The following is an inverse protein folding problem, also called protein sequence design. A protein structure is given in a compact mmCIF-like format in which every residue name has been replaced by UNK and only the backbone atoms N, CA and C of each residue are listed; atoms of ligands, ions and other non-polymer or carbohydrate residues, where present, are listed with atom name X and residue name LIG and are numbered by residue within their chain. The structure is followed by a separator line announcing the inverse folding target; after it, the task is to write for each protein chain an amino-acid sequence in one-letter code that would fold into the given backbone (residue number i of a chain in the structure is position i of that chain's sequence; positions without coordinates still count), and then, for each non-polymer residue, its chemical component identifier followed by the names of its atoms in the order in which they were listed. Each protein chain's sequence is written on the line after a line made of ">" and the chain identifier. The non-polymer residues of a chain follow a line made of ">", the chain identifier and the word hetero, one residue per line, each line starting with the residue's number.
data_IF_563229900457
#
_entry.id   IF_563229900457
#
_cell.length_a   1.000
_cell.length_b   1.000
_cell.length_c   1.000
_cell.angle_alpha   90.00
_cell.angle_beta   90.00
_cell.angle_gamma   90.00
#
_symmetry.space_group_name_H-M   'P 1'
#
loop_
_entity.id
_entity.type
_entity.pdbx_description
1 polymer ?
#
# COMPACT_ATOMS: atom_id res chain seq x y z
N UNK A 1 29.08 24.36 1.68
CA UNK A 1 27.98 24.94 2.28
C UNK A 1 26.55 24.16 2.04
N UNK A 2 25.96 22.93 3.25
CA UNK A 2 25.08 22.31 2.64
C UNK A 2 24.08 23.69 2.96
N UNK A 3 23.57 23.99 2.04
CA UNK A 3 22.09 25.23 2.26
C UNK A 3 21.41 24.23 3.09
N UNK A 4 20.96 24.80 4.20
CA UNK A 4 19.43 24.26 5.42
C UNK A 4 18.67 24.13 4.36
N UNK A 5 18.21 22.62 4.79
CA UNK A 5 16.46 22.76 4.31
C UNK A 5 15.84 23.76 4.56
N UNK A 6 15.09 24.24 3.29
CA UNK A 6 14.02 25.40 3.52
C UNK A 6 12.94 24.95 4.14
N UNK A 7 12.61 23.51 4.49
CA UNK A 7 11.64 23.13 5.78
C UNK A 7 12.23 22.24 6.44
N UNK A 8 11.95 22.06 7.62
CA UNK A 8 11.84 21.38 8.67
C UNK A 8 11.80 19.95 7.79
N UNK A 9 12.56 18.65 8.46
CA UNK A 9 11.64 17.16 8.15
C UNK A 9 10.48 17.09 8.62
N UNK A 10 9.46 16.48 7.62
CA UNK A 10 8.32 15.72 8.45
C UNK A 10 8.43 14.20 9.24
N UNK A 11 8.27 14.62 10.24
CA UNK A 11 8.39 13.74 10.95
C UNK A 11 6.75 12.97 11.43
N UNK A 12 6.70 11.66 10.53
CA UNK A 12 5.80 10.84 10.88
C UNK A 12 5.05 10.66 12.42
N UNK A 13 3.74 11.21 12.23
CA UNK A 13 2.84 10.53 13.35
C UNK A 13 2.40 9.69 13.76
N UNK A 14 3.42 8.40 14.00
CA UNK A 14 3.04 6.92 14.25
C UNK A 14 2.22 6.85 15.29
N UNK A 15 1.16 6.33 15.25
CA UNK A 15 0.15 6.47 16.36
C UNK A 15 -1.49 6.88 15.89
N UNK A 16 -1.40 7.94 14.83
CA UNK A 16 -2.31 9.01 14.38
C UNK A 16 -2.41 8.90 12.94
N UNK A 17 -1.32 9.65 11.90
CA UNK A 17 -1.98 9.86 10.65
C UNK A 17 -0.79 9.23 9.91
N UNK A 18 -0.59 7.65 9.84
CA UNK A 18 0.28 7.14 9.16
C UNK A 18 -0.13 6.20 8.31
N UNK A 19 0.83 5.34 7.34
CA UNK A 19 0.71 4.30 6.52
C UNK A 19 0.11 3.07 7.58
N UNK A 20 0.80 2.92 8.60
CA UNK A 20 0.53 1.82 9.41
C UNK A 20 -1.01 2.17 10.27
N UNK A 21 -1.31 3.21 10.47
CA UNK A 21 -2.81 3.62 11.31
C UNK A 21 -3.61 3.61 10.27
N UNK A 22 -3.24 3.74 8.83
CA UNK A 22 -4.36 3.67 7.89
C UNK A 22 -4.71 2.07 7.66
N UNK A 23 -3.81 1.43 8.15
CA UNK A 23 -4.04 -0.49 8.37
C UNK A 23 -4.91 -0.67 9.46
N UNK A 24 -4.21 -0.25 10.11
CA UNK A 24 -4.96 -0.01 11.95
C UNK A 24 -6.22 0.09 11.76
N UNK A 25 -6.88 1.46 10.80
CA UNK A 25 -8.05 2.00 10.76
C UNK A 25 -8.88 1.07 9.92
N UNK A 26 -8.66 0.48 8.99
CA UNK A 26 -8.91 -0.59 7.90
C UNK A 26 -9.70 -1.77 8.28
N UNK A 27 -8.38 -2.06 9.11
CA UNK A 27 -9.04 -3.72 10.02
C UNK A 27 -10.62 -3.25 11.15
N UNK A 28 -10.17 -2.14 12.14
CA UNK A 28 -10.96 -1.26 12.88
C UNK A 28 -12.26 -1.38 12.53
N UNK A 29 -12.33 -0.34 10.67
CA UNK A 29 -13.56 -0.06 10.07
C UNK A 29 -13.93 -1.49 9.42
N UNK A 30 -13.65 -2.75 9.56
CA UNK A 30 -14.26 -3.94 9.57
C UNK A 30 -14.59 -4.46 9.99
N UNK A 31 -14.21 -4.58 11.41
CA UNK A 31 -14.37 -5.02 12.09
C UNK A 31 -14.09 -3.95 14.00
N UNK A 32 -14.62 -3.10 14.38
CA UNK A 32 -15.36 -2.40 15.22
C UNK A 32 -14.67 -3.04 16.85
N UNK A 33 -14.98 -4.25 17.25
CA UNK A 33 -14.88 -4.65 18.42
C UNK A 33 -13.05 -5.90 18.50
N UNK A 34 -12.58 -5.98 16.58
CA UNK A 34 -11.25 -6.46 17.03
C UNK A 34 -10.24 -5.69 17.67
N UNK A 35 -9.49 -6.38 18.87
CA UNK A 35 -8.23 -5.85 19.05
C UNK A 35 -6.92 -6.03 18.76
N UNK A 36 -5.45 -5.35 18.45
CA UNK A 36 -5.64 -4.27 19.18
C UNK A 36 -6.07 -2.85 18.01
N UNK A 37 -6.52 -3.02 17.53
CA UNK A 37 -6.57 -2.09 16.30
C UNK A 37 -7.90 -1.13 16.61
N UNK A 38 -7.04 -0.24 15.97
CA UNK A 38 -7.79 1.72 16.33
C UNK A 38 -7.88 2.10 15.09
N UNK A 39 -9.22 2.79 14.87
CA UNK A 39 -9.40 3.19 13.85
C UNK A 39 -9.36 5.04 14.34
N UNK A 40 -8.17 5.09 14.35
CA UNK A 40 -7.32 6.65 14.71
C UNK A 40 -8.12 7.79 13.34
N UNK A 41 -8.26 7.21 12.83
CA UNK A 41 -8.29 7.91 10.78
C UNK A 41 -9.79 8.11 10.93
N UNK A 42 -10.83 7.21 11.74
CA UNK A 42 -12.50 7.56 11.72
C UNK A 42 -12.91 7.60 10.29
N UNK A 43 -12.49 6.46 9.67
CA UNK A 43 -12.82 5.49 9.04
C UNK A 43 -14.17 4.98 9.02
N UNK A 44 -15.52 5.37 7.98
CA UNK A 44 -16.67 4.53 8.27
C UNK A 44 -16.84 3.05 8.35
N UNK A 45 -17.48 2.86 9.16
CA UNK A 45 -17.70 1.30 9.42
C UNK A 45 -17.89 0.74 7.96
N UNK A 46 -17.36 -0.06 7.90
CA UNK A 46 -18.12 -1.09 6.28
C UNK A 46 -17.53 -2.61 6.35
N UNK A 47 -18.22 -3.34 5.11
CA UNK A 47 -18.27 -4.72 5.44
C UNK A 47 -17.27 -5.29 4.30
N UNK A 48 -17.09 -4.15 3.15
CA UNK A 48 -15.83 -4.61 3.14
C UNK A 48 -14.88 -3.26 2.11
N UNK A 49 -13.73 -3.55 2.86
CA UNK A 49 -12.78 -2.40 2.47
C UNK A 49 -11.41 -2.84 0.52
N UNK A 50 -11.63 -1.95 -0.22
CA UNK A 50 -10.34 -1.95 -1.45
C UNK A 50 -9.56 -1.20 -0.78
N UNK A 51 -8.13 -1.03 -0.91
CA UNK A 51 -7.37 -0.21 -0.93
C UNK A 51 -6.08 -0.33 -2.09
N UNK A 52 -6.63 0.59 -2.97
CA UNK A 52 -5.38 0.93 -3.71
C UNK A 52 -4.31 1.98 -3.57
N UNK A 53 -3.15 0.99 -3.60
CA UNK A 53 -1.79 1.76 -3.54
C UNK A 53 -1.08 1.43 -4.95
N UNK A 54 -0.92 3.24 -5.30
CA UNK A 54 -0.31 3.59 -6.20
C UNK A 54 1.16 3.53 -5.98
N UNK A 55 2.18 2.98 -6.00
CA UNK A 55 3.65 3.36 -5.89
C UNK A 55 4.20 4.84 -6.13
N UNK A 56 4.73 5.02 -5.26
CA UNK A 56 5.36 6.64 -6.01
C UNK A 56 4.34 8.00 -6.43
N UNK A 57 3.03 7.48 -6.17
CA UNK A 57 2.09 8.50 -6.13
C UNK A 57 2.05 9.57 -4.89
N UNK A 58 2.91 10.33 -4.58
CA UNK A 58 2.93 11.47 -2.84
C UNK A 58 1.63 12.71 -3.43
N UNK A 59 1.30 13.01 -2.11
CA UNK A 59 0.30 14.07 -1.67
C UNK A 59 0.54 15.18 -3.27
N UNK A 60 1.53 15.65 -2.61
CA UNK A 60 2.09 16.86 -3.24
C UNK A 60 2.27 16.99 -4.67
N UNK A 61 2.51 15.50 -5.34
CA UNK A 61 2.59 15.24 -6.96
C UNK A 61 1.00 15.33 -7.40
N UNK A 62 0.14 14.68 -6.53
CA UNK A 62 -1.08 14.77 -6.67
C UNK A 62 -1.86 16.09 -6.84
N UNK A 63 -1.70 16.60 -5.72
CA UNK A 63 -1.91 18.34 -5.37
C UNK A 63 -1.52 19.37 -6.75
N UNK A 64 0.01 19.20 -7.06
CA UNK A 64 0.63 19.96 -8.09
C UNK A 64 -0.02 19.54 -9.67
N UNK A 65 -0.32 18.40 -9.93
CA UNK A 65 -0.87 17.97 -11.22
C UNK A 65 -2.24 17.55 -11.12
N UNK A 66 -3.50 18.46 -11.01
CA UNK A 66 -5.03 17.64 -11.25
C UNK A 66 -5.42 17.92 -12.08
N UNK A 67 -5.09 18.29 -13.07
CA UNK A 67 -5.57 18.01 -14.23
C UNK A 67 -5.14 16.62 -15.10
N UNK A 68 -3.96 15.92 -14.40
CA UNK A 68 -3.54 14.72 -14.63
C UNK A 68 -3.57 13.43 -14.53
N UNK A 69 -4.40 14.02 -12.78
CA UNK A 69 -5.78 12.54 -12.47
C UNK A 69 -7.01 13.03 -11.81
N UNK A 70 -7.93 13.81 -12.66
CA UNK A 70 -9.24 14.54 -12.18
C UNK A 70 -10.03 14.00 -11.23
N UNK A 71 -10.37 12.53 -11.31
CA UNK A 71 -11.03 11.43 -10.34
C UNK A 71 -10.38 11.61 -8.91
N UNK A 72 -8.86 11.34 -9.00
CA UNK A 72 -8.11 11.51 -7.77
C UNK A 72 -8.32 12.77 -6.86
N UNK A 73 -7.87 13.70 -8.19
CA UNK A 73 -7.56 15.13 -7.57
C UNK A 73 -9.65 15.76 -7.21
N UNK A 74 -10.56 15.01 -7.21
CA UNK A 74 -11.22 15.37 -6.68
C UNK A 74 -12.24 14.94 -5.58
N UNK A 75 -11.55 13.71 -5.22
CA UNK A 75 -11.43 12.99 -4.01
C UNK A 75 -10.63 13.41 -3.20
N UNK A 76 -9.41 14.31 -3.52
CA UNK A 76 -8.30 14.72 -2.56
C UNK A 76 -9.10 15.85 -1.88
N UNK A 77 -9.62 16.58 -2.73
CA UNK A 77 -9.70 17.86 -2.36
C UNK A 77 -10.58 17.88 -0.86
N UNK A 78 -11.39 17.25 -0.36
CA UNK A 78 -12.06 16.95 1.25
C UNK A 78 -10.59 16.00 1.98
N UNK A 79 -10.05 15.32 1.35
CA UNK A 79 -9.13 14.57 1.90
C UNK A 79 -8.13 15.45 2.75
N UNK A 80 -7.46 14.41 3.57
CA UNK A 80 -6.05 15.03 4.10
C UNK A 80 -5.18 14.05 4.27
N UNK A 81 -3.61 14.69 3.87
CA UNK A 81 -2.57 13.77 3.81
C UNK A 81 -2.47 12.75 4.89
N UNK A 82 -1.63 11.67 4.49
CA UNK A 82 -1.37 10.71 6.29
C UNK A 82 0.30 10.68 5.29
N UNK A 83 1.50 9.86 6.84
CA UNK A 83 2.80 10.31 6.43
C UNK A 83 3.09 8.85 6.21
N UNK A 84 4.43 8.76 5.06
CA UNK A 84 5.25 7.67 4.77
C UNK A 84 5.80 7.29 5.85
N UNK A 85 6.07 6.00 6.58
CA UNK A 85 7.32 5.97 7.63
C UNK A 85 8.47 6.26 7.17
N UNK A 86 9.45 6.43 7.69
CA UNK A 86 11.25 6.53 7.10
C UNK A 86 11.74 5.46 7.84
N UNK A 87 12.72 5.15 6.30
CA UNK A 87 12.64 5.49 5.27
C UNK A 87 11.66 5.11 4.48
N UNK A 88 11.57 6.80 3.86
CA UNK A 88 9.68 6.64 2.20
C UNK A 88 10.44 5.29 1.31
N UNK A 89 10.07 4.15 1.56
CA UNK A 89 10.49 3.37 0.29
C UNK A 89 9.53 1.91 0.39
N UNK A 90 9.34 1.24 -0.91
CA UNK A 90 8.39 0.60 -1.20
C UNK A 90 8.51 -0.51 -0.36
N UNK A 91 9.59 -0.73 0.04
CA UNK A 91 9.86 -2.19 0.94
C UNK A 91 9.62 -2.00 2.60
N UNK A 92 9.80 -0.29 3.13
CA UNK A 92 9.44 0.02 4.27
C UNK A 92 7.73 -0.08 4.38
N UNK A 93 7.34 1.04 3.46
CA UNK A 93 6.06 1.70 3.24
C UNK A 93 4.97 0.39 3.01
N UNK A 94 5.09 -0.94 2.41
CA UNK A 94 4.71 -1.90 1.98
C UNK A 94 4.68 -2.49 3.52
N UNK A 95 5.59 -2.90 4.33
CA UNK A 95 5.64 -3.52 5.31
C UNK A 95 5.14 -2.77 6.33
N UNK A 96 4.80 -1.62 6.36
CA UNK A 96 4.32 -0.97 7.13
C UNK A 96 2.88 -1.31 7.04
N UNK A 97 2.33 -0.71 5.38
CA UNK A 97 0.94 -1.22 5.59
C UNK A 97 0.58 -2.41 6.11
N UNK A 98 1.03 -3.34 5.73
CA UNK A 98 0.61 -4.69 5.45
C UNK A 98 1.09 -5.09 7.12
N UNK A 99 1.27 -4.59 7.70
CA UNK A 99 1.94 -5.27 9.31
C UNK A 99 1.00 -4.62 9.74
N UNK A 100 0.31 -3.23 9.72
CA UNK A 100 0.14 -2.10 10.39
C UNK A 100 0.99 -1.40 12.15
N UNK A 101 1.99 -1.65 11.20
CA UNK A 101 3.62 -1.25 12.21
C UNK A 101 4.01 -0.48 11.65
N UNK A 102 5.22 0.75 12.42
CA UNK A 102 5.96 1.59 12.18
C UNK A 102 7.57 0.57 11.58
N UNK A 103 8.19 1.38 10.84
CA UNK A 103 9.09 0.71 10.86
C UNK A 103 10.05 0.32 11.49
N UNK A 104 10.57 0.83 12.73
CA UNK A 104 11.08 0.08 13.82
C UNK A 104 10.89 -1.11 14.92
N UNK A 105 9.17 -1.59 14.29
CA UNK A 105 8.65 -3.03 14.97
C UNK A 105 9.05 -3.98 13.73
N UNK A 106 8.49 -3.69 12.58
CA UNK A 106 8.87 -4.42 11.32
C UNK A 106 10.14 -5.27 10.83
N UNK A 107 11.25 -4.22 10.96
CA UNK A 107 12.49 -4.38 10.58
C UNK A 107 12.61 -4.36 9.30
N UNK A 108 11.91 -3.83 8.36
CA UNK A 108 12.07 -3.75 6.83
C UNK A 108 12.38 -2.28 6.49
N UNK A 109 13.74 -2.01 7.12
CA UNK A 109 14.16 -0.55 6.87
C UNK A 109 15.02 -0.09 5.74
N UNK A 110 14.12 -0.41 4.98
CA UNK A 110 15.05 0.42 3.04
C UNK A 110 15.06 -0.78 2.32
N UNK A 111 15.40 -0.65 0.94
CA UNK A 111 15.21 -1.58 0.21
C UNK A 111 16.48 -2.32 0.15
N UNK A 112 17.63 -1.65 0.83
CA UNK A 112 18.65 -2.66 1.40
C UNK A 112 19.35 -2.77 2.70
N UNK A 113 19.82 -3.27 2.89
CA UNK A 113 19.68 -3.99 4.76
C UNK A 113 20.96 -4.93 5.07
N UNK A 114 21.64 -4.45 6.10
CA UNK A 114 22.63 -5.65 6.62
C UNK A 114 21.75 -6.86 6.93
N UNK A 115 22.57 -7.46 6.57
CA UNK A 115 21.61 -9.05 6.82
C UNK A 115 22.61 -9.58 8.37
N UNK A 116 21.93 -9.77 9.34
CA UNK A 116 22.32 -9.76 10.51
C UNK A 116 23.57 -10.72 10.49
N UNK A 117 25.01 -10.08 11.12
CA UNK A 117 25.90 -11.65 11.24
C UNK A 117 26.68 -11.62 9.75
N UNK A 118 25.91 -11.13 8.99
CA UNK A 118 26.75 -11.17 7.69
C UNK A 118 27.25 -9.77 6.98
N UNK A 119 28.50 -9.74 6.20
CA UNK A 119 29.11 -8.85 5.40
C UNK A 119 28.47 -8.31 4.24
N UNK A 120 27.20 -8.69 4.11
CA UNK A 120 26.27 -8.98 2.93
C UNK A 120 24.87 -8.35 3.23
N UNK A 121 24.56 -7.59 2.37
CA UNK A 121 23.31 -6.40 1.90
C UNK A 121 22.08 -7.79 1.25
N UNK A 122 20.91 -7.83 2.18
CA UNK A 122 19.93 -7.96 1.27
C UNK A 122 19.13 -6.76 0.72
N UNK A 123 18.61 -7.15 -0.41
CA UNK A 123 17.61 -6.49 -1.47
C UNK A 123 16.58 -6.97 -1.02
N UNK A 124 15.45 -6.18 -0.60
CA UNK A 124 14.03 -6.57 -0.64
C UNK A 124 13.08 -6.64 -2.10
N UNK A 125 13.39 -5.85 -2.78
CA UNK A 125 12.94 -5.96 -3.66
C UNK A 125 13.62 -7.25 -4.83
N UNK A 126 14.34 -7.20 -4.79
CA UNK A 126 15.38 -8.57 -5.12
C UNK A 126 16.02 -10.15 -4.66
N UNK A 127 14.76 -10.20 -3.43
CA UNK A 127 15.20 -11.33 -2.14
C UNK A 127 16.28 -12.24 -2.58
N UNK A 128 17.11 -12.49 -1.50
CA UNK A 128 18.13 -13.74 -2.10
C UNK A 128 16.96 -14.38 -0.95
N UNK A 129 17.05 -15.76 -2.29
CA UNK A 129 16.13 -17.06 -1.62
C UNK A 129 16.69 -17.98 -0.61
N UNK A 130 17.99 -17.50 -0.34
CA UNK A 130 18.60 -18.34 1.08
C UNK A 130 17.85 -17.53 2.20
N UNK A 131 17.48 -16.50 2.44
CA UNK A 131 17.05 -15.96 3.59
C UNK A 131 15.54 -16.12 3.86
N UNK A 132 14.98 -16.67 4.56
CA UNK A 132 13.64 -17.18 5.15
C UNK A 132 12.67 -15.50 5.09
N UNK A 133 11.90 -15.25 4.48
CA UNK A 133 11.41 -13.66 4.63
C UNK A 133 10.15 -13.77 5.61
N UNK A 134 9.63 -15.15 6.29
CA UNK A 134 9.31 -15.02 7.09
C UNK A 134 9.65 -14.67 8.75
N UNK A 135 11.19 -15.45 8.97
CA UNK A 135 11.99 -14.87 9.41
C UNK A 135 12.59 -14.08 9.90
N UNK A 136 12.81 -13.46 8.53
CA UNK A 136 12.89 -12.06 8.32
C UNK A 136 11.64 -11.06 9.17
N UNK A 137 10.84 -10.79 8.67
CA UNK A 137 9.51 -10.12 9.14
C UNK A 137 8.65 -10.91 9.92
N UNK A 138 8.12 -11.17 11.19
CA UNK A 138 7.39 -11.91 12.16
C UNK A 138 6.26 -11.98 12.66
N UNK A 139 5.97 -10.38 12.16
CA UNK A 139 5.22 -9.66 12.72
C UNK A 139 3.72 -10.18 11.48
N UNK A 140 2.45 -10.77 12.62
CA UNK A 140 1.37 -11.37 11.32
C UNK A 140 1.15 -9.67 10.81
N UNK A 141 0.66 -9.91 9.43
CA UNK A 141 0.11 -9.77 8.66
C UNK A 141 -1.35 -8.86 8.90
N UNK A 142 -1.35 -7.90 8.11
CA UNK A 142 -3.25 -7.34 8.52
C UNK A 142 -4.35 -8.18 7.57
N UNK A 143 -3.44 -9.64 6.48
CA UNK A 143 -4.48 -10.50 5.91
C UNK A 143 -4.73 -11.86 6.96
N UNK A 144 -3.57 -11.97 7.63
CA UNK A 144 -3.75 -12.89 8.30
C UNK A 144 -4.90 -12.98 9.47
N UNK A 145 -3.99 -11.73 9.97
CA UNK A 145 -5.25 -10.61 11.35
C UNK A 145 -7.08 -10.50 10.57
N UNK A 146 -7.12 -10.22 9.11
CA UNK A 146 -8.57 -10.17 9.18
C UNK A 146 -8.96 -11.59 8.59
N UNK A 147 -8.05 -12.65 7.85
CA UNK A 147 -8.91 -14.45 7.81
C UNK A 147 -8.62 -14.82 9.45
N UNK A 148 -8.40 -14.29 10.47
CA UNK A 148 -8.41 -14.71 11.60
C UNK A 148 -10.08 -14.30 12.55
N UNK A 149 -10.30 -13.24 11.79
CA UNK A 149 -11.57 -12.45 11.93
C UNK A 149 -12.64 -12.60 11.30
N UNK A 150 -12.38 -13.60 9.98
CA UNK A 150 -13.50 -14.18 9.07
C UNK A 150 -14.25 -13.16 7.93
N UNK A 151 -12.98 -12.62 7.88
CA UNK A 151 -12.92 -11.16 6.54
C UNK A 151 -12.14 -12.01 5.25
N UNK A 152 -13.13 -12.09 4.40
CA UNK A 152 -11.79 -12.72 3.07
C UNK A 152 -10.33 -11.56 3.12
N UNK A 153 -9.21 -12.16 2.79
CA UNK A 153 -8.34 -11.57 2.52
C UNK A 153 -7.99 -11.60 1.13
N UNK A 154 -7.46 -10.73 0.46
CA UNK A 154 -7.54 -10.48 -1.10
C UNK A 154 -6.14 -9.70 -1.31
N UNK A 155 -4.72 -9.76 -2.23
CA UNK A 155 -3.83 -9.06 -2.81
C UNK A 155 -3.92 -9.12 -3.93
N UNK A 156 -4.50 -8.33 -5.18
CA UNK A 156 -4.45 -8.04 -6.36
C UNK A 156 -3.30 -7.04 -6.74
N UNK A 157 -2.13 -8.00 -7.36
CA UNK A 157 -1.13 -7.16 -7.75
C UNK A 157 -0.44 -8.08 -9.67
N UNK A 158 0.73 -7.49 -10.00
CA UNK A 158 0.95 -8.41 -11.17
C UNK A 158 1.59 -9.45 -10.79
N UNK A 159 1.42 -10.55 -11.84
CA UNK A 159 1.95 -11.54 -11.47
C UNK A 159 3.42 -11.92 -11.15
N UNK A 160 4.39 -11.47 -11.69
CA UNK A 160 5.89 -11.46 -11.06
C UNK A 160 6.07 -11.30 -9.79
N UNK A 161 5.13 -10.49 -8.67
CA UNK A 161 5.35 -10.34 -7.27
C UNK A 161 4.99 -11.18 -6.75
N UNK A 162 4.00 -12.27 -7.27
CA UNK A 162 3.62 -14.20 -6.13
C UNK A 162 4.86 -14.73 -6.50
N UNK A 163 5.07 -14.63 -4.91
CA UNK A 163 5.64 -15.43 -4.20
C UNK A 163 7.15 -14.95 -4.14
N UNK A 164 7.79 -13.89 -4.41
CA UNK A 164 8.64 -12.58 -4.03
C UNK A 164 9.17 -13.03 -2.69
N UNK A 165 10.23 -12.51 -1.91
CA UNK A 165 10.37 -12.23 -0.66
C UNK A 165 9.47 -11.28 -0.39
N UNK A 166 9.76 -10.21 -0.61
CA UNK A 166 8.89 -9.16 -0.07
C UNK A 166 7.51 -9.38 0.45
N UNK A 167 7.09 -10.09 -1.04
CA UNK A 167 5.51 -10.88 -0.99
C UNK A 167 5.09 -11.57 0.27
N UNK A 168 5.77 -12.75 0.14
CA UNK A 168 5.92 -13.59 1.77
C UNK A 168 6.00 -12.55 2.37
N UNK A 169 7.18 -11.56 2.82
CA UNK A 169 7.67 -11.21 4.20
C UNK A 169 6.03 -9.99 4.15
N UNK A 170 5.09 -9.86 3.45
CA UNK A 170 4.31 -8.62 3.91
C UNK A 170 2.67 -9.12 3.51
N UNK A 171 2.62 -10.12 3.06
CA UNK A 171 1.07 -10.39 2.40
C UNK A 171 1.18 -11.89 2.71
N UNK A 172 1.27 -12.63 3.50
CA UNK A 172 0.71 -13.87 3.91
C UNK A 172 -0.49 -13.79 4.31
N UNK A 173 -1.44 -15.03 4.50
CA UNK A 173 -2.74 -14.53 4.64
C UNK A 173 -3.62 -14.37 3.87
N UNK A 174 -3.06 -13.91 2.70
CA UNK A 174 -3.42 -13.13 1.61
C UNK A 174 -4.03 -14.11 0.45
N UNK A 175 -5.03 -14.68 -0.27
CA UNK A 175 -5.20 -14.48 -1.58
C UNK A 175 -4.32 -13.79 -2.40
N UNK A 176 -3.24 -14.56 -3.30
CA UNK A 176 -2.85 -13.75 -4.02
C UNK A 176 -3.96 -13.77 -5.41
N UNK A 177 -4.15 -12.96 -5.95
CA UNK A 177 -4.77 -12.42 -7.83
C UNK A 177 -3.75 -12.16 -8.40
N UNK A 178 -3.12 -13.03 -9.48
CA UNK A 178 -2.31 -12.17 -10.49
C UNK A 178 -3.24 -11.34 -11.68
N UNK A 179 -2.69 -9.76 -11.79
CA UNK A 179 -3.38 -9.32 -12.48
C UNK A 179 -1.97 -8.48 -13.45
N UNK A 180 -1.94 -8.57 -14.79
CA UNK A 180 -0.70 -7.60 -15.59
C UNK A 180 -1.02 -7.13 -16.35
N UNK A 181 -2.43 -6.45 -16.12
CA UNK A 181 -3.02 -4.92 -17.22
C UNK A 181 -3.72 -4.20 -15.40
N UNK A 182 -3.89 -2.53 -15.66
CA UNK A 182 -4.95 -2.13 -15.06
C UNK A 182 -6.33 -2.66 -14.99
N UNK A 183 -6.86 -2.96 -16.43
CA UNK A 183 -8.37 -3.48 -16.39
C UNK A 183 -8.24 -4.89 -15.90
N UNK A 184 -7.10 -5.57 -15.70
CA UNK A 184 -7.26 -6.84 -14.69
C UNK A 184 -7.33 -6.62 -13.22
N UNK A 185 -6.18 -5.52 -12.82
CA UNK A 185 -6.49 -4.89 -11.43
C UNK A 185 -7.62 -4.29 -11.18
N UNK A 186 -8.37 -4.04 -11.57
CA UNK A 186 -9.82 -3.19 -11.49
C UNK A 186 -10.87 -4.71 -11.62
N UNK A 187 -10.90 -5.40 -12.78
CA UNK A 187 -12.05 -6.70 -12.68
C UNK A 187 -11.84 -7.69 -11.51
N UNK A 188 -10.10 -7.91 -11.19
CA UNK A 188 -9.94 -8.70 -9.76
C UNK A 188 -9.94 -8.46 -8.68
N UNK A 189 -10.17 -7.10 -8.46
CA UNK A 189 -10.66 -6.54 -7.52
C UNK A 189 -11.88 -6.13 -6.96
N UNK A 190 -13.10 -6.27 -8.33
CA UNK A 190 -14.56 -5.81 -8.28
C UNK A 190 -14.53 -7.59 -7.42
N UNK A 191 -14.16 -8.58 -8.74
CA UNK A 191 -14.79 -10.23 -8.22
C UNK A 191 -14.47 -10.18 -6.85
N UNK A 192 -13.03 -10.01 -6.40
CA UNK A 192 -12.83 -10.38 -5.30
C UNK A 192 -13.50 -9.71 -3.97
N UNK A 193 -14.01 -8.54 -4.25
CA UNK A 193 -15.18 -7.83 -3.39
C UNK A 193 -16.11 -8.45 -3.27
N UNK A 194 -17.11 -8.94 -4.26
CA UNK A 194 -18.36 -9.30 -4.23
C UNK A 194 -18.05 -10.74 -3.88
N UNK A 195 -17.47 -11.40 -3.76
CA UNK A 195 -17.25 -13.30 -3.72
C UNK A 195 -17.26 -13.18 -2.07
N UNK A 196 -16.94 -12.80 -0.88
CA UNK A 196 -17.67 -12.32 0.00
C UNK A 196 -18.36 -11.51 1.06
N UNK A 197 -19.22 -11.32 1.52
CA UNK A 197 -19.51 -10.62 2.61
C UNK A 197 -18.95 -9.33 3.45
N UNK A 198 -17.97 -9.86 3.82
CA UNK A 198 -16.69 -9.05 4.29
C UNK A 198 -15.55 -9.20 3.72
N UNK A 199 -14.91 -8.23 3.19
CA UNK A 199 -13.55 -8.52 2.41
C UNK A 199 -12.65 -7.23 2.59
N UNK A 200 -11.47 -7.28 3.23
CA UNK A 200 -10.15 -6.42 2.65
C UNK A 200 -9.42 -7.19 1.50
N UNK A 201 -9.60 -6.33 0.38
CA UNK A 201 -9.36 -6.25 -0.87
C UNK A 201 -7.82 -5.31 -0.86
N UNK A 202 -6.67 -5.43 -1.51
CA UNK A 202 -5.69 -4.49 -1.87
C UNK A 202 -5.49 -4.77 -3.19
N UNK A 203 -5.26 -3.57 -3.71
CA UNK A 203 -4.59 -3.36 -4.85
C UNK A 203 -3.56 -2.92 -5.38
N UNK A 204 -2.47 -3.34 -5.58
CA UNK A 204 -1.11 -2.68 -5.86
C UNK A 204 -0.62 -2.28 -7.43
N UNK A 205 -0.07 -1.65 -8.09
CA UNK A 205 0.19 -1.01 -8.72
C UNK A 205 1.85 0.12 -8.89
N UNK A 206 2.86 -0.11 -9.49
CA UNK A 206 3.72 0.21 -9.59
C UNK A 206 4.71 1.21 -10.71
N UNK A 207 4.10 1.39 -11.82
CA UNK A 207 4.11 1.28 -13.01
C UNK A 207 4.47 2.88 -12.70
N UNK A 208 4.02 4.18 -12.16
CA UNK A 208 4.00 4.98 -11.85
C UNK A 208 5.32 5.44 -11.51
N UNK A 209 5.88 4.65 -10.42
CA UNK A 209 6.71 4.94 -9.81
C UNK A 209 7.88 5.15 -10.91
N UNK A 210 8.01 3.30 -11.09
CA UNK A 210 8.89 2.65 -12.25
C UNK A 210 9.16 3.90 -13.16
N UNK A 211 8.17 4.72 -14.13
CA UNK A 211 8.22 5.55 -14.97
C UNK A 211 8.60 6.98 -14.51
N UNK A 212 8.22 6.80 -12.87
CA UNK A 212 9.51 8.74 -12.87
C UNK A 212 10.51 8.19 -12.22
N UNK A 213 11.29 7.34 -12.11
CA UNK A 213 12.69 7.24 -11.83
C UNK A 213 13.08 6.94 -13.19
N UNK A 214 12.70 6.55 -14.07
CA UNK A 214 13.28 6.54 -15.52
C UNK A 214 13.42 7.90 -16.71
N UNK A 215 11.96 8.33 -15.98
CA UNK A 215 11.78 9.49 -17.25
C UNK A 215 11.46 10.83 -16.04
N UNK A 216 11.57 10.91 -15.15
CA UNK A 216 11.35 11.75 -13.98
C UNK A 216 9.88 12.48 -13.79
N UNK A 217 9.69 12.68 -12.47
CA UNK A 217 7.96 13.69 -12.09
C UNK A 217 7.57 14.36 -12.94
N UNK A 218 7.68 14.77 -13.54
CA UNK A 218 7.71 16.26 -14.36
C UNK A 218 7.67 15.67 -15.58
N UNK A 219 7.93 14.45 -16.24
CA UNK A 219 8.15 14.34 -18.42
C UNK A 219 6.53 14.00 -18.69
N UNK A 220 6.50 14.09 -19.98
CA UNK A 220 5.25 13.52 -20.29
C UNK A 220 4.55 12.28 -20.22
N UNK A 221 6.17 11.51 -19.84
CA UNK A 221 5.45 10.27 -19.75
C UNK A 221 4.98 10.10 -18.78
N UNK A 222 5.68 10.40 -17.56
CA UNK A 222 4.93 10.36 -16.13
C UNK A 222 3.49 10.77 -15.77
N UNK A 223 3.12 11.85 -16.95
CA UNK A 223 1.93 12.55 -17.03
C UNK A 223 0.84 11.89 -17.43
N UNK A 224 1.22 11.11 -18.66
CA UNK A 224 0.36 9.99 -19.35
C UNK A 224 0.55 8.59 -18.28
N UNK A 225 1.56 8.16 -17.55
CA UNK A 225 1.15 7.26 -16.74
C UNK A 225 -0.04 7.26 -15.48
N UNK A 226 0.15 8.79 -14.77
CA UNK A 226 -0.57 9.26 -14.25
C UNK A 226 -2.28 9.40 -14.19
N UNK A 227 -2.23 9.82 -16.04
CA UNK A 227 -3.86 9.80 -16.38
C UNK A 227 -4.52 8.24 -15.96
N UNK A 228 -3.49 7.13 -16.55
CA UNK A 228 -3.87 5.95 -16.65
C UNK A 228 -4.42 5.28 -15.32
N UNK A 229 -3.26 5.54 -14.35
CA UNK A 229 -3.73 5.55 -12.35
C UNK A 229 -5.00 6.09 -12.33
N UNK A 230 -5.51 7.57 -12.97
CA UNK A 230 -6.49 8.35 -12.58
C UNK A 230 -7.62 7.40 -13.20
N UNK A 231 -7.30 6.64 -14.57
CA UNK A 231 -8.66 5.73 -14.62
C UNK A 231 -8.29 4.22 -14.34
N UNK A 232 -7.69 3.83 -13.90
CA UNK A 232 -7.91 3.01 -12.99
C UNK A 232 -8.54 2.99 -11.42
N UNK A 233 -8.28 4.22 -10.74
CA UNK A 233 -8.96 4.39 -9.39
C UNK A 233 -10.45 4.69 -10.08
N UNK A 234 -10.70 5.24 -10.76
CA UNK A 234 -12.34 5.37 -11.53
C UNK A 234 -12.67 4.52 -11.60
N UNK A 235 -12.33 3.16 -12.32
CA UNK A 235 -12.80 1.86 -12.37
C UNK A 235 -12.93 1.58 -11.43
N UNK A 236 -12.29 1.33 -10.48
CA UNK A 236 -12.12 0.75 -9.32
C UNK A 236 -13.81 0.79 -8.46
N UNK A 237 -13.61 2.46 -8.44
CA UNK A 237 -14.61 3.12 -7.73
C UNK A 237 -15.77 2.71 -8.13
N UNK A 238 -16.48 2.58 -9.13
CA UNK A 238 -17.43 2.70 -10.28
C UNK A 238 -17.63 0.80 -10.27
N UNK A 239 -16.91 -0.36 -10.06
CA UNK A 239 -16.78 -1.48 -10.78
C UNK A 239 -17.07 -2.50 -9.18
N UNK A 240 -16.76 -1.59 -8.01
CA UNK A 240 -16.88 -2.26 -6.84
C UNK A 240 -18.11 -2.18 -6.12
N UNK A 241 -18.67 -3.69 -5.19
CA UNK A 241 -20.06 -3.61 -4.78
C UNK A 241 -20.45 -2.38 -4.15
N UNK A 242 -21.74 -2.66 -3.87
CA UNK A 242 -22.33 -1.32 -2.63
C UNK A 242 -22.02 -1.47 -1.53
N UNK A 243 -21.58 -0.87 -0.53
CA UNK A 243 -21.16 -1.02 0.76
C UNK A 243 -19.58 -1.51 0.98
N UNK A 244 -18.94 -0.94 -0.35
CA UNK A 244 -17.14 -1.08 -0.24
C UNK A 244 -16.82 0.27 -0.05
N UNK A 245 -16.10 0.46 1.38
CA UNK A 245 -14.85 1.81 1.23
C UNK A 245 -13.99 1.27 0.14
N UNK A 246 -13.53 2.07 -0.84
CA UNK A 246 -12.31 2.31 -1.63
C UNK A 246 -11.29 3.48 -0.72
#
# INVERSE_FOLDING_TARGET
>A
MTLEPRRPPIVPSYGASTLADLSSSILASLDPDSLPERNVLGLPQAQRACLLIVDGLGWELLRDHPAGAPFLSELARDARPIAAGFPATTVTSLASLFTASPPGRHGMLGYQVMIPGQDRLLNGLRWDPRIDPVQWQPLPTIYERAAAAGIAAVHVAQGSFRGTGLTIATTRGADFRPADSMGALAAQAAAAAAESSRALVTVYHGDLDSTGHVFGVGSDAWYNQLAHVDKLAEQLASALPGGTVL
#
